data_IF_450895130407
#
_entry.id   IF_450895130407
#
_cell.length_a   1.000
_cell.length_b   1.000
_cell.length_c   1.000
_cell.angle_alpha   90.00
_cell.angle_beta   90.00
_cell.angle_gamma   90.00
#
_symmetry.space_group_name_H-M   'P 1'
#
loop_
_entity.id
_entity.type
_entity.pdbx_description
1 polymer ?
#
# COMPACT_ATOMS: atom_id res chain seq x y z
N UNK A 1 -52.59 -35.77 -23.84
CA UNK A 1 -52.18 -33.72 -23.84
C UNK A 1 -50.81 -33.86 -23.33
N UNK A 2 -50.08 -35.20 -23.30
CA UNK A 2 -48.88 -34.91 -22.25
C UNK A 2 -47.75 -34.03 -23.21
N UNK A 3 -47.58 -32.59 -22.47
CA UNK A 3 -46.74 -31.60 -22.66
C UNK A 3 -45.20 -32.18 -21.98
N UNK A 4 -44.41 -33.05 -22.64
CA UNK A 4 -42.91 -33.35 -22.37
C UNK A 4 -42.66 -32.16 -22.53
N UNK A 5 -42.20 -31.81 -21.10
CA UNK A 5 -40.67 -30.50 -21.13
C UNK A 5 -39.55 -30.84 -21.56
N UNK A 6 -39.19 -31.11 -22.78
CA UNK A 6 -37.74 -31.29 -23.58
C UNK A 6 -37.17 -30.42 -22.92
N UNK A 7 -36.32 -31.01 -21.43
CA UNK A 7 -35.27 -30.21 -20.65
C UNK A 7 -33.69 -30.87 -21.87
N UNK A 8 -32.96 -30.17 -22.63
CA UNK A 8 -32.06 -30.47 -23.33
C UNK A 8 -30.90 -30.21 -22.24
N UNK A 9 -30.51 -31.09 -22.00
CA UNK A 9 -29.18 -31.05 -21.10
C UNK A 9 -28.06 -29.71 -21.90
N UNK A 10 -27.77 -29.08 -21.26
CA UNK A 10 -27.09 -27.88 -21.31
C UNK A 10 -25.43 -28.36 -21.54
N UNK A 11 -25.26 -27.52 -22.44
CA UNK A 11 -24.27 -28.09 -23.54
C UNK A 11 -22.88 -27.95 -22.19
N UNK A 12 -21.58 -28.42 -22.61
CA UNK A 12 -20.22 -28.51 -21.63
C UNK A 12 -20.23 -27.10 -21.56
N UNK A 13 -20.24 -26.29 -22.27
CA UNK A 13 -19.44 -25.26 -22.96
C UNK A 13 -20.62 -24.18 -22.06
N UNK A 14 -21.94 -24.74 -21.38
CA UNK A 14 -23.20 -23.79 -20.69
C UNK A 14 -22.68 -24.35 -19.42
N UNK A 15 -22.34 -24.87 -19.05
CA UNK A 15 -21.84 -25.67 -17.31
C UNK A 15 -20.50 -25.15 -17.51
N UNK A 16 -19.36 -24.96 -18.26
CA UNK A 16 -18.66 -23.80 -17.81
C UNK A 16 -18.77 -22.37 -17.58
N UNK A 17 -19.59 -22.02 -18.82
CA UNK A 17 -19.89 -20.59 -18.50
C UNK A 17 -21.19 -20.17 -17.13
N UNK A 18 -21.42 -21.32 -16.48
CA UNK A 18 -22.17 -21.19 -15.24
C UNK A 18 -21.28 -21.71 -14.18
N UNK A 19 -20.18 -22.48 -14.27
CA UNK A 19 -19.35 -22.32 -13.25
C UNK A 19 -18.58 -20.64 -13.17
N UNK A 20 -18.47 -20.45 -14.10
CA UNK A 20 -17.55 -19.26 -13.94
C UNK A 20 -18.32 -18.11 -13.43
N UNK A 21 -19.49 -18.23 -13.93
CA UNK A 21 -20.71 -16.99 -13.23
C UNK A 21 -20.49 -17.16 -11.59
N UNK A 22 -20.66 -18.44 -11.28
CA UNK A 22 -20.62 -18.87 -9.37
C UNK A 22 -19.91 -18.33 -9.03
N UNK A 23 -18.48 -18.90 -9.62
CA UNK A 23 -17.55 -18.21 -8.86
C UNK A 23 -16.68 -16.69 -9.16
N UNK A 24 -17.69 -16.40 -10.18
CA UNK A 24 -17.78 -14.27 -10.52
C UNK A 24 -18.26 -13.77 -8.69
N UNK A 25 -19.66 -14.37 -8.78
CA UNK A 25 -20.29 -14.62 -7.66
C UNK A 25 -19.85 -14.55 -6.06
N UNK A 26 -19.56 -15.60 -6.01
CA UNK A 26 -18.56 -15.64 -4.49
C UNK A 26 -17.59 -14.47 -4.47
N UNK A 27 -16.23 -14.38 -5.30
CA UNK A 27 -15.50 -13.30 -5.04
C UNK A 27 -16.52 -11.98 -4.61
N UNK A 28 -17.64 -11.34 -5.22
CA UNK A 28 -17.96 -10.23 -5.13
C UNK A 28 -18.57 -10.43 -3.53
N UNK A 29 -19.11 -11.62 -3.20
CA UNK A 29 -20.39 -11.67 -2.31
C UNK A 29 -19.06 -11.79 -0.71
N UNK A 30 -17.38 -12.02 -1.02
CA UNK A 30 -16.87 -12.55 -0.11
C UNK A 30 -16.83 -10.68 0.99
N UNK A 31 -17.06 -9.36 0.29
CA UNK A 31 -16.75 -8.58 1.29
C UNK A 31 -18.05 -8.12 1.93
N UNK A 32 -19.36 -8.70 1.30
CA UNK A 32 -21.05 -8.09 1.84
C UNK A 32 -21.15 -9.53 2.96
N UNK A 33 -20.78 -10.56 3.13
CA UNK A 33 -21.41 -11.58 3.66
C UNK A 33 -20.69 -11.81 4.94
N UNK A 34 -19.67 -10.85 5.46
CA UNK A 34 -19.12 -10.61 6.41
C UNK A 34 -20.17 -10.59 7.67
N UNK A 35 -20.10 -11.87 8.60
CA UNK A 35 -20.44 -11.67 9.96
C UNK A 35 -19.92 -10.34 11.25
N UNK A 36 -20.74 -10.00 11.15
CA UNK A 36 -20.52 -9.09 12.59
C UNK A 36 -20.10 -9.68 13.66
N UNK A 37 -18.77 -10.39 14.33
CA UNK A 37 -19.38 -10.26 15.59
C UNK A 37 -18.97 -9.28 16.53
N UNK A 38 -19.63 -9.75 17.41
CA UNK A 38 -19.16 -8.96 18.92
C UNK A 38 -17.64 -9.00 19.09
N UNK A 39 -17.43 -7.25 19.57
CA UNK A 39 -15.74 -7.74 19.84
C UNK A 39 -15.52 -8.66 21.02
N UNK A 40 -14.66 -9.52 21.37
CA UNK A 40 -14.47 -10.39 22.41
C UNK A 40 -13.14 -9.88 22.92
N UNK A 41 -13.81 -9.09 24.02
CA UNK A 41 -12.89 -8.52 24.63
C UNK A 41 -11.59 -8.86 24.77
N UNK A 42 -10.90 -9.96 25.16
CA UNK A 42 -9.82 -11.15 24.90
C UNK A 42 -9.65 -12.41 24.41
N UNK A 43 -9.31 -13.16 23.50
CA UNK A 43 -9.19 -14.08 23.25
C UNK A 43 -8.53 -14.78 24.00
N UNK A 44 -8.57 -16.31 24.15
CA UNK A 44 -8.06 -17.43 25.14
C UNK A 44 -6.74 -17.38 24.52
N UNK A 45 -6.03 -18.37 24.94
CA UNK A 45 -4.60 -18.65 24.07
C UNK A 45 -4.75 -19.62 23.02
N UNK A 46 -5.47 -20.31 23.55
CA UNK A 46 -6.17 -21.83 22.76
C UNK A 46 -7.02 -21.19 21.48
N UNK A 47 -7.60 -20.05 21.22
CA UNK A 47 -8.18 -19.52 20.30
C UNK A 47 -7.11 -19.00 19.92
N UNK A 48 -5.86 -18.20 20.08
CA UNK A 48 -4.59 -17.68 19.69
C UNK A 48 -3.94 -18.40 18.67
N UNK A 49 -3.78 -19.62 18.99
CA UNK A 49 -3.03 -21.18 18.42
C UNK A 49 -4.07 -21.37 17.49
N UNK A 50 -5.79 -21.46 17.81
CA UNK A 50 -6.28 -22.30 16.57
C UNK A 50 -6.30 -21.27 15.86
N UNK A 51 -6.59 -20.09 15.42
CA UNK A 51 -6.52 -18.99 14.66
C UNK A 51 -4.82 -19.03 13.77
N UNK A 52 -3.99 -18.76 14.31
CA UNK A 52 -2.82 -18.82 13.94
C UNK A 52 -2.58 -20.36 13.20
N UNK A 53 -3.12 -21.74 13.17
CA UNK A 53 -2.80 -22.73 12.49
C UNK A 53 -3.95 -22.39 11.64
N UNK A 54 -4.93 -21.70 11.36
CA UNK A 54 -5.67 -21.38 10.38
C UNK A 54 -5.00 -20.58 10.08
N UNK A 55 -4.70 -19.20 10.02
CA UNK A 55 -3.44 -18.58 8.99
C UNK A 55 -2.49 -19.15 8.43
N UNK A 56 -1.71 -20.29 8.97
CA UNK A 56 -0.72 -20.85 8.81
C UNK A 56 -1.22 -21.87 7.46
N UNK A 57 -2.15 -22.45 7.60
CA UNK A 57 -3.06 -23.51 6.57
C UNK A 57 -3.37 -22.04 5.19
N UNK A 58 -3.70 -21.19 5.40
CA UNK A 58 -4.00 -20.30 4.71
C UNK A 58 -2.88 -19.65 3.55
N UNK A 59 -1.51 -19.38 4.47
CA UNK A 59 -0.21 -18.88 3.78
C UNK A 59 -0.04 -20.36 3.41
N UNK A 60 0.42 -21.61 3.72
CA UNK A 60 0.97 -22.64 3.41
C UNK A 60 0.28 -23.40 2.34
N UNK A 61 -0.94 -23.39 2.44
CA UNK A 61 -1.97 -24.43 1.23
C UNK A 61 -3.01 -23.80 0.45
N UNK A 62 -3.75 -22.92 1.11
CA UNK A 62 -4.83 -22.18 0.38
C UNK A 62 -4.74 -21.17 -0.45
N UNK A 63 -3.37 -20.10 -0.46
CA UNK A 63 -3.21 -18.83 -1.43
C UNK A 63 -2.50 -19.70 -2.14
N UNK A 64 -1.42 -20.41 -1.96
CA UNK A 64 -0.88 -21.58 -3.33
C UNK A 64 -1.77 -22.23 -4.20
N UNK A 65 -2.80 -22.78 -3.48
CA UNK A 65 -3.66 -23.76 -4.14
C UNK A 65 -4.35 -22.67 -5.27
N UNK A 66 -4.63 -21.90 -4.73
CA UNK A 66 -5.50 -20.54 -6.03
C UNK A 66 -4.76 -20.16 -6.86
N UNK A 67 -3.16 -19.61 -6.65
CA UNK A 67 -2.75 -19.46 -7.71
C UNK A 67 -2.40 -20.84 -8.82
N UNK A 68 -1.91 -22.25 -8.18
CA UNK A 68 -2.02 -23.22 -8.82
C UNK A 68 -3.14 -23.81 -9.64
N UNK A 69 -4.30 -23.58 -8.88
CA UNK A 69 -5.39 -23.59 -10.12
C UNK A 69 -5.96 -22.98 -11.04
N UNK A 70 -5.73 -21.66 -11.19
CA UNK A 70 -5.29 -20.26 -12.55
C UNK A 70 -4.10 -21.15 -12.76
N UNK A 71 -3.34 -21.47 -12.72
CA UNK A 71 -2.13 -21.83 -13.66
C UNK A 71 -3.35 -23.19 -14.72
N UNK A 72 -3.29 -23.76 -13.80
CA UNK A 72 -3.76 -25.31 -14.38
C UNK A 72 -5.42 -24.82 -15.30
N UNK A 73 -6.02 -23.51 -14.80
CA UNK A 73 -7.11 -22.88 -15.76
C UNK A 73 -6.48 -22.73 -16.79
N UNK A 74 -5.42 -21.98 -16.99
CA UNK A 74 -4.56 -21.33 -18.20
C UNK A 74 -4.31 -22.21 -19.09
N UNK A 75 -4.00 -24.00 -18.49
CA UNK A 75 -3.29 -25.07 -19.38
C UNK A 75 -4.62 -25.67 -19.86
N UNK A 76 -5.98 -25.89 -19.16
CA UNK A 76 -6.84 -26.22 -19.55
C UNK A 76 -7.75 -26.07 -20.57
N UNK A 77 -7.90 -24.59 -20.86
CA UNK A 77 -8.23 -23.36 -22.04
C UNK A 77 -6.61 -23.08 -22.78
N UNK A 78 -5.76 -24.11 -22.57
CA UNK A 78 -5.05 -23.94 -23.86
C UNK A 78 -4.40 -22.30 -24.18
N UNK A 79 -4.23 -21.57 -23.01
CA UNK A 79 -4.23 -20.32 -23.49
C UNK A 79 -2.23 -20.37 -24.02
N UNK A 80 -1.73 -20.96 -23.67
CA UNK A 80 -0.57 -21.02 -24.28
C UNK A 80 -0.17 -21.92 -25.69
N UNK A 81 -1.34 -22.27 -26.30
CA UNK A 81 -1.21 -22.70 -27.52
C UNK A 81 -0.33 -21.77 -28.38
N UNK A 82 0.34 -22.06 -29.65
CA UNK A 82 1.47 -21.46 -30.60
C UNK A 82 0.12 -21.49 -31.74
N UNK A 83 -0.23 -20.00 -32.13
CA UNK A 83 -1.21 -20.12 -33.21
C UNK A 83 -2.68 -19.85 -32.69
N UNK A 84 -3.54 -19.68 -33.99
CA UNK A 84 -5.22 -19.55 -33.81
C UNK A 84 -5.92 -20.39 -33.08
N UNK A 85 -5.79 -21.93 -32.91
CA UNK A 85 -6.36 -22.77 -32.56
C UNK A 85 -6.24 -23.46 -31.26
N UNK A 86 -7.30 -22.53 -30.62
CA UNK A 86 -7.30 -22.98 -29.42
C UNK A 86 -8.08 -23.80 -29.06
N UNK A 87 -7.73 -24.95 -28.29
CA UNK A 87 -8.48 -26.06 -27.96
C UNK A 87 -8.95 -26.17 -26.46
N UNK A 88 -9.99 -25.55 -25.79
CA UNK A 88 -10.51 -25.85 -24.96
C UNK A 88 -10.48 -27.52 -24.25
N UNK A 89 -10.22 -27.97 -23.28
CA UNK A 89 -10.26 -29.31 -22.48
C UNK A 89 -12.06 -29.09 -21.38
N UNK A 90 -13.06 -28.82 -21.82
CA UNK A 90 -13.78 -28.02 -21.04
C UNK A 90 -14.31 -29.00 -19.79
N UNK A 91 -14.28 -30.64 -20.11
CA UNK A 91 -13.90 -31.04 -18.75
C UNK A 91 -13.12 -31.05 -17.94
N UNK A 92 -12.00 -30.67 -17.96
CA UNK A 92 -10.95 -30.51 -17.00
C UNK A 92 -11.31 -29.21 -16.56
N UNK A 93 -11.63 -28.47 -17.27
CA UNK A 93 -11.74 -26.80 -16.62
C UNK A 93 -13.01 -27.12 -15.58
N UNK A 94 -14.45 -27.74 -15.95
CA UNK A 94 -15.04 -27.64 -15.08
C UNK A 94 -14.75 -28.35 -13.42
N UNK A 95 -13.70 -29.50 -13.70
CA UNK A 95 -13.19 -29.69 -12.44
C UNK A 95 -12.16 -29.00 -11.90
N UNK A 96 -11.62 -28.15 -12.26
CA UNK A 96 -10.62 -26.86 -11.83
C UNK A 96 -11.33 -25.99 -11.37
N UNK A 97 -12.74 -25.74 -11.80
CA UNK A 97 -13.96 -24.44 -11.04
C UNK A 97 -14.26 -25.20 -9.95
N UNK A 98 -14.33 -26.48 -10.38
CA UNK A 98 -15.44 -26.90 -8.58
C UNK A 98 -14.06 -26.72 -7.39
N UNK A 99 -13.33 -27.35 -7.59
CA UNK A 99 -11.80 -26.80 -6.69
C UNK A 99 -11.55 -25.55 -6.16
N UNK A 100 -11.56 -24.77 -6.86
CA UNK A 100 -11.57 -23.35 -7.27
C UNK A 100 -12.72 -22.48 -6.21
N UNK A 101 -14.14 -23.39 -6.42
CA UNK A 101 -14.70 -22.81 -5.79
C UNK A 101 -14.93 -23.26 -4.25
N UNK A 102 -14.41 -24.69 -4.07
CA UNK A 102 -14.48 -25.11 -2.34
C UNK A 102 -12.68 -24.04 -1.69
N UNK A 103 -11.94 -23.79 -2.58
CA UNK A 103 -10.81 -23.31 -2.19
C UNK A 103 -11.25 -21.91 -1.46
N UNK A 104 -12.05 -21.13 -2.50
CA UNK A 104 -12.65 -20.17 -2.21
C UNK A 104 -13.48 -20.08 -1.11
N UNK A 105 -14.60 -21.05 -0.67
CA UNK A 105 -15.42 -20.70 0.62
C UNK A 105 -14.47 -21.10 1.53
N UNK A 106 -13.31 -22.22 1.51
CA UNK A 106 -12.21 -22.49 2.85
C UNK A 106 -11.38 -21.22 2.78
N UNK A 107 -10.86 -20.40 2.39
CA UNK A 107 -10.35 -19.05 1.99
C UNK A 107 -11.25 -17.89 2.98
N UNK A 108 -12.70 -18.07 2.33
CA UNK A 108 -13.45 -17.01 3.20
C UNK A 108 -13.65 -17.64 4.26
N UNK A 109 -14.04 -18.47 4.85
CA UNK A 109 -14.06 -19.50 6.28
C UNK A 109 -12.85 -19.48 6.91
N UNK A 110 -11.74 -19.16 6.56
CA UNK A 110 -10.33 -19.04 7.22
C UNK A 110 -10.44 -17.58 7.81
N UNK A 111 -10.93 -16.45 6.93
CA UNK A 111 -10.86 -14.77 7.45
C UNK A 111 -11.85 -15.28 7.78
N UNK A 112 -12.76 -15.31 7.95
CA UNK A 112 -13.35 -15.28 9.10
C UNK A 112 -13.49 -15.58 9.69
N UNK A 113 -12.78 -16.12 10.31
CA UNK A 113 -12.65 -16.92 11.61
C UNK A 113 -11.08 -16.58 12.32
N UNK A 114 -10.41 -15.88 11.57
CA UNK A 114 -9.07 -14.70 11.72
C UNK A 114 -9.50 -13.71 12.70
N UNK A 115 -10.22 -13.07 11.32
CA UNK A 115 -10.53 -11.80 11.72
C UNK A 115 -11.98 -11.64 11.01
N UNK A 116 -12.85 -11.68 11.98
CA UNK A 116 -14.23 -11.39 12.23
C UNK A 116 -15.00 -10.16 11.87
N UNK A 117 -15.66 -9.54 11.39
CA UNK A 117 -16.15 -8.11 11.13
C UNK A 117 -16.93 -7.79 12.20
N UNK A 118 -15.98 -6.14 12.99
CA UNK A 118 -16.70 -5.58 14.02
C UNK A 118 -18.51 -5.65 13.73
N UNK A 119 -19.12 -6.03 14.57
CA UNK A 119 -20.77 -5.04 14.34
C UNK A 119 -20.18 -3.69 14.28
N UNK A 120 -20.72 -2.93 13.15
CA UNK A 120 -20.72 -1.48 12.83
C UNK A 120 -20.95 -0.40 14.01
N UNK A 121 -19.59 0.66 14.42
CA UNK A 121 -19.61 1.51 15.31
C UNK A 121 -17.98 1.15 16.14
N UNK A 122 -17.15 1.44 15.48
CA UNK A 122 -15.79 2.10 16.42
C UNK A 122 -14.99 1.66 16.91
N UNK A 123 -14.52 0.13 16.70
CA UNK A 123 -13.22 -0.35 17.65
C UNK A 123 -12.32 0.44 17.66
N UNK A 124 -11.95 1.18 18.51
CA UNK A 124 -10.60 0.98 19.22
C UNK A 124 -9.44 -0.06 19.32
N UNK A 125 -8.34 -0.19 18.33
CA UNK A 125 -8.10 -0.91 18.49
C UNK A 125 -7.51 -2.07 19.68
N UNK A 126 -7.51 -3.08 20.15
CA UNK A 126 -7.20 -3.74 20.74
C UNK A 126 -5.97 -3.31 21.36
N UNK A 127 -5.99 -3.08 22.92
CA UNK A 127 -4.88 -3.17 23.59
C UNK A 127 -4.09 -4.06 24.27
N UNK A 128 -4.84 -5.43 24.36
CA UNK A 128 -4.66 -6.62 24.89
C UNK A 128 -4.04 -7.54 24.38
N UNK A 129 -3.84 -7.72 23.15
CA UNK A 129 -3.46 -8.40 21.66
C UNK A 129 -1.80 -8.92 21.60
N UNK A 130 -0.97 -7.71 22.52
CA UNK A 130 0.20 -8.43 22.59
C UNK A 130 0.76 -9.18 21.94
N UNK A 131 0.53 -10.20 22.94
CA UNK A 131 0.86 -11.81 23.20
C UNK A 131 -0.02 -12.96 21.63
N UNK A 132 -0.70 -11.97 21.05
CA UNK A 132 -1.16 -12.99 19.62
C UNK A 132 -0.42 -12.95 18.82
N UNK A 133 0.63 -12.60 18.83
CA UNK A 133 1.92 -12.89 17.51
C UNK A 133 1.34 -12.78 16.26
N UNK A 134 1.73 -13.66 15.47
CA UNK A 134 0.67 -13.42 13.93
C UNK A 134 -0.71 -13.17 13.59
N UNK A 135 -1.15 -12.78 14.90
CA UNK A 135 -3.04 -12.69 14.85
C UNK A 135 -3.29 -11.84 15.45
N UNK A 136 -2.73 -11.16 16.08
CA UNK A 136 -2.96 -9.66 16.33
C UNK A 136 -4.21 -8.96 15.37
N UNK A 137 -4.91 -8.18 15.55
CA UNK A 137 -5.99 -7.94 15.21
C UNK A 137 -5.44 -6.79 13.88
N UNK A 138 -4.52 -5.98 14.07
CA UNK A 138 -3.87 -5.28 12.93
C UNK A 138 -3.38 -5.76 11.50
N UNK A 139 -2.60 -6.87 12.13
CA UNK A 139 -2.02 -7.90 11.09
C UNK A 139 -3.14 -8.84 10.44
N UNK A 140 -4.20 -9.43 10.57
CA UNK A 140 -5.28 -9.63 9.97
C UNK A 140 -5.90 -8.90 9.61
N UNK A 141 -6.23 -7.57 9.98
CA UNK A 141 -7.10 -6.49 9.22
C UNK A 141 -6.26 -6.14 8.21
N UNK A 142 -4.93 -5.98 8.07
CA UNK A 142 -3.63 -5.40 7.22
C UNK A 142 -3.98 -6.72 6.07
N UNK A 143 -4.00 -8.07 5.95
CA UNK A 143 -3.98 -9.32 5.39
C UNK A 143 -5.28 -9.02 4.39
N UNK A 144 -6.08 -8.56 5.53
CA UNK A 144 -7.98 -8.57 5.06
C UNK A 144 -8.10 -7.21 3.83
N UNK A 145 -7.55 -5.78 4.37
CA UNK A 145 -7.57 -5.06 3.67
C UNK A 145 -6.93 -4.65 2.62
N UNK A 146 -6.07 -5.66 2.27
CA UNK A 146 -5.17 -6.37 0.59
C UNK A 146 -6.17 -7.25 0.36
N UNK A 147 -6.01 -8.65 0.74
CA UNK A 147 -6.47 -9.55 0.32
C UNK A 147 -7.95 -9.32 -0.69
N UNK A 148 -9.20 -8.72 0.19
CA UNK A 148 -10.68 -8.31 -0.52
C UNK A 148 -11.11 -7.50 -1.55
N UNK A 149 -10.24 -6.53 -1.70
CA UNK A 149 -10.09 -5.62 -3.23
C UNK A 149 -9.49 -6.66 -4.05
N UNK A 150 -8.49 -7.72 -3.72
CA UNK A 150 -7.54 -8.51 -4.30
C UNK A 150 -8.90 -9.17 -5.27
N UNK A 151 -9.62 -10.11 -4.65
CA UNK A 151 -10.85 -10.94 -4.80
C UNK A 151 -12.14 -10.22 -5.96
N UNK A 152 -12.35 -9.29 -5.04
CA UNK A 152 -13.54 -8.02 -5.34
C UNK A 152 -13.32 -7.89 -6.94
N UNK A 153 -12.41 -7.00 -7.08
CA UNK A 153 -11.82 -6.23 -8.26
C UNK A 153 -11.02 -6.58 -9.30
N UNK A 154 -10.23 -7.91 -8.80
CA UNK A 154 -9.34 -8.37 -10.06
C UNK A 154 -9.98 -9.51 -10.53
N UNK A 155 -9.89 -10.84 -9.03
CA UNK A 155 -10.30 -12.11 -9.28
C UNK A 155 -11.75 -12.09 -9.90
N UNK A 156 -12.48 -11.69 -9.58
CA UNK A 156 -13.87 -11.44 -10.24
C UNK A 156 -14.06 -11.16 -12.03
N UNK A 157 -12.68 -10.50 -11.95
CA UNK A 157 -13.20 -9.34 -13.59
C UNK A 157 -12.48 -11.05 -14.09
N UNK A 158 -11.14 -11.67 -13.53
CA UNK A 158 -10.82 -12.71 -14.12
C UNK A 158 -11.39 -13.97 -14.45
N UNK A 159 -12.28 -14.11 -13.74
CA UNK A 159 -13.55 -14.85 -14.06
C UNK A 159 -14.45 -14.65 -14.90
N UNK A 160 -15.04 -13.27 -15.12
CA UNK A 160 -15.36 -13.02 -16.25
C UNK A 160 -14.86 -13.05 -17.79
N UNK A 161 -13.63 -12.55 -17.87
CA UNK A 161 -13.18 -12.45 -18.80
C UNK A 161 -12.68 -14.35 -19.27
N UNK A 162 -12.30 -15.36 -18.28
CA UNK A 162 -12.59 -16.68 -18.69
C UNK A 162 -14.06 -17.20 -19.27
N UNK A 163 -15.31 -16.48 -18.71
CA UNK A 163 -16.16 -16.77 -19.26
C UNK A 163 -16.82 -16.19 -20.47
N UNK A 164 -16.12 -15.13 -20.85
CA UNK A 164 -16.35 -14.05 -22.04
C UNK A 164 -15.37 -15.09 -23.18
N UNK A 165 -13.89 -15.47 -22.68
CA UNK A 165 -13.30 -16.78 -23.35
C UNK A 165 -14.26 -17.74 -24.08
N UNK A 166 -14.61 -18.61 -23.34
CA UNK A 166 -15.72 -19.96 -23.36
C UNK A 166 -16.94 -19.64 -24.59
N UNK A 167 -17.11 -18.41 -23.88
CA UNK A 167 -18.21 -18.14 -24.68
C UNK A 167 -17.60 -17.81 -26.20
N UNK A 168 -16.57 -16.95 -26.51
CA UNK A 168 -16.38 -16.95 -27.89
C UNK A 168 -15.85 -17.51 -28.92
N UNK A 169 -15.08 -18.92 -28.14
CA UNK A 169 -14.78 -20.17 -28.75
C UNK A 169 -15.82 -20.91 -28.88
N UNK A 170 -17.04 -20.97 -27.93
CA UNK A 170 -18.33 -22.06 -28.82
C UNK A 170 -18.79 -21.29 -29.96
N UNK A 171 -18.59 -20.03 -29.99
CA UNK A 171 -19.46 -19.31 -30.49
C UNK A 171 -18.86 -19.60 -32.11
N UNK A 172 -17.55 -19.51 -32.21
CA UNK A 172 -16.57 -19.32 -33.37
C UNK A 172 -16.71 -20.93 -33.59
N UNK A 173 -16.48 -21.73 -32.84
CA UNK A 173 -16.34 -23.47 -32.85
C UNK A 173 -18.42 -23.55 -34.18
N UNK A 174 -19.41 -23.04 -33.42
CA UNK A 174 -20.56 -23.01 -34.10
C UNK A 174 -20.67 -22.34 -35.60
N UNK A 175 -19.58 -21.47 -35.67
CA UNK A 175 -20.03 -21.18 -37.02
C UNK A 175 -19.13 -21.43 -38.00
N UNK A 176 -17.98 -21.83 -37.56
CA UNK A 176 -16.66 -22.41 -38.94
C UNK A 176 -17.69 -23.54 -39.56
N UNK A 177 -18.75 -23.95 -39.26
CA UNK A 177 -19.67 -25.03 -39.86
C UNK A 177 -20.35 -24.18 -40.68
N UNK A 178 -19.73 -22.92 -40.92
CA UNK A 178 -20.76 -22.37 -42.09
C UNK A 178 -19.93 -21.23 -42.69
N UNK A 179 -18.63 -21.91 -43.27
CA UNK A 179 -17.65 -21.21 -44.22
C UNK A 179 -17.33 -20.11 -43.98
N UNK A 180 -16.09 -19.11 -44.04
CA UNK A 180 -14.86 -18.36 -43.60
C UNK A 180 -15.41 -16.70 -44.27
N UNK A 181 -16.18 -16.16 -43.38
CA UNK A 181 -16.17 -14.32 -43.68
C UNK A 181 -15.55 -13.49 -42.58
N UNK A 182 -15.88 -12.16 -42.96
CA UNK A 182 -14.84 -11.41 -42.36
C UNK A 182 -15.74 -11.21 -40.90
N UNK A 183 -16.47 -11.46 -40.36
CA UNK A 183 -16.81 -11.71 -38.97
C UNK A 183 -16.03 -12.94 -38.46
N UNK A 184 -15.67 -13.95 -38.75
CA UNK A 184 -14.56 -14.87 -38.22
C UNK A 184 -13.31 -14.47 -38.17
N UNK A 185 -12.54 -13.29 -38.76
CA UNK A 185 -11.81 -12.64 -38.48
C UNK A 185 -11.66 -11.91 -37.02
N UNK A 186 -12.29 -11.27 -37.09
CA UNK A 186 -12.91 -10.15 -35.78
C UNK A 186 -13.17 -10.95 -34.93
N UNK A 187 -13.89 -12.26 -34.92
CA UNK A 187 -14.02 -13.05 -33.54
C UNK A 187 -12.95 -13.80 -33.20
N UNK A 188 -11.91 -13.98 -33.93
CA UNK A 188 -10.47 -15.07 -33.75
C UNK A 188 -9.93 -13.61 -33.29
N UNK A 189 -9.56 -12.16 -33.84
CA UNK A 189 -9.21 -10.78 -33.32
C UNK A 189 -9.33 -11.30 -31.52
N UNK A 190 -10.79 -11.20 -31.28
CA UNK A 190 -11.16 -10.56 -30.11
C UNK A 190 -10.68 -11.66 -29.13
N UNK A 191 -10.64 -12.99 -29.49
CA UNK A 191 -10.63 -13.84 -28.40
C UNK A 191 -8.26 -14.12 -28.36
N UNK A 192 -8.09 -13.97 -29.33
CA UNK A 192 -6.76 -14.16 -29.19
C UNK A 192 -6.60 -12.38 -27.81
N UNK A 193 -6.86 -11.29 -27.83
CA UNK A 193 -6.78 -9.83 -26.82
C UNK A 193 -7.25 -10.61 -25.58
N UNK A 194 -8.65 -11.33 -25.37
CA UNK A 194 -9.11 -11.65 -24.44
C UNK A 194 -8.05 -12.27 -23.62
N UNK A 195 -7.37 -13.73 -24.03
CA UNK A 195 -6.42 -14.30 -24.24
C UNK A 195 -4.63 -13.51 -23.71
N UNK A 196 -4.81 -12.83 -24.38
CA UNK A 196 -3.35 -11.96 -23.72
C UNK A 196 -3.92 -11.13 -22.33
N UNK A 197 -4.88 -10.89 -22.23
CA UNK A 197 -5.46 -9.95 -21.17
C UNK A 197 -5.20 -11.08 -19.86
N UNK A 198 -5.69 -12.01 -20.34
CA UNK A 198 -6.09 -13.19 -18.74
C UNK A 198 -5.00 -13.44 -18.45
N UNK A 199 -4.05 -13.35 -19.37
CA UNK A 199 -2.41 -14.31 -18.86
C UNK A 199 -1.75 -12.93 -17.92
N UNK A 200 -1.99 -11.86 -18.42
CA UNK A 200 -1.30 -10.92 -17.90
C UNK A 200 -2.04 -10.65 -17.01
N UNK A 201 -3.40 -10.87 -16.53
CA UNK A 201 -3.79 -10.35 -15.43
C UNK A 201 -3.65 -11.89 -14.48
N UNK A 202 -3.62 -13.09 -14.80
CA UNK A 202 -3.71 -14.30 -13.92
C UNK A 202 -1.96 -14.12 -13.56
N UNK A 203 -0.44 -13.50 -14.35
CA UNK A 203 0.54 -13.20 -13.72
C UNK A 203 0.84 -12.19 -12.66
N UNK A 204 0.34 -11.27 -12.80
CA UNK A 204 -0.45 -10.40 -11.84
C UNK A 204 -0.64 -10.14 -10.42
N UNK A 205 -1.89 -11.44 -10.85
CA UNK A 205 -2.69 -12.16 -10.01
C UNK A 205 -1.63 -12.72 -8.78
N UNK A 206 -0.98 -13.57 -9.50
CA UNK A 206 -0.34 -14.63 -8.72
C UNK A 206 0.86 -13.57 -8.13
N UNK A 207 1.25 -13.30 -8.70
CA UNK A 207 2.86 -12.15 -8.09
C UNK A 207 1.85 -11.27 -6.70
N UNK A 208 0.88 -11.03 -6.76
CA UNK A 208 -0.32 -10.29 -5.90
C UNK A 208 0.05 -10.87 -4.76
N UNK A 209 -0.93 -12.47 -4.74
CA UNK A 209 -0.93 -13.67 -3.41
C UNK A 209 0.65 -14.29 -3.11
N UNK A 210 1.27 -14.06 -4.15
CA UNK A 210 2.84 -14.24 -3.72
C UNK A 210 3.16 -13.43 -2.46
N UNK A 211 2.99 -11.68 -2.97
CA UNK A 211 3.46 -10.39 -2.08
C UNK A 211 2.44 -10.77 -0.90
N UNK A 212 1.04 -11.12 -1.24
CA UNK A 212 0.37 -11.15 0.41
C UNK A 212 0.84 -12.40 1.82
N UNK A 213 1.11 -13.04 0.70
CA UNK A 213 1.79 -14.67 1.49
C UNK A 213 3.02 -14.07 2.56
N UNK A 214 4.43 -13.67 1.77
CA UNK A 214 5.56 -12.69 2.35
C UNK A 214 5.09 -12.00 3.12
N UNK A 215 4.30 -10.87 2.75
CA UNK A 215 3.70 -9.54 3.88
C UNK A 215 3.74 -9.94 4.86
N UNK A 216 2.23 -11.02 4.91
CA UNK A 216 1.68 -11.59 6.32
C UNK A 216 2.81 -12.19 7.08
N UNK A 217 3.84 -13.12 6.63
CA UNK A 217 5.07 -13.36 7.83
C UNK A 217 5.58 -12.70 8.16
N UNK A 218 6.17 -11.00 7.54
CA UNK A 218 6.73 -10.37 8.34
C UNK A 218 6.53 -9.68 9.46
N UNK A 219 7.61 -9.39 10.41
CA UNK A 219 7.84 -8.66 11.51
C UNK A 219 6.78 -7.56 11.50
N UNK A 220 6.20 -7.19 13.04
CA UNK A 220 5.59 -5.77 12.55
C UNK A 220 6.93 -4.76 12.15
N UNK A 221 7.92 -5.04 12.93
CA UNK A 221 9.61 -3.75 12.50
C UNK A 221 9.32 -3.91 11.03
N UNK A 222 9.52 -5.13 10.22
CA UNK A 222 9.83 -4.74 8.98
C UNK A 222 9.06 -4.04 8.16
N UNK A 223 7.62 -4.17 8.55
CA UNK A 223 6.76 -3.57 7.86
C UNK A 223 6.30 -2.16 8.36
N UNK A 224 7.26 -1.64 9.35
CA UNK A 224 7.34 -0.12 9.85
C UNK A 224 8.72 0.32 9.25
N UNK A 225 9.87 -0.56 9.15
CA UNK A 225 11.21 -0.02 8.13
C UNK A 225 10.64 0.09 7.18
N UNK A 226 9.56 -1.16 6.53
CA UNK A 226 8.91 -0.35 4.89
C UNK A 226 8.39 0.53 4.61
N UNK A 227 7.81 1.22 5.72
CA UNK A 227 6.91 2.47 5.71
C UNK A 227 7.77 3.90 5.96
N UNK A 228 9.33 3.58 6.40
CA UNK A 228 10.13 4.83 6.58
C UNK A 228 11.09 4.82 5.42
N UNK A 229 11.33 3.59 5.09
CA UNK A 229 11.62 3.57 3.76
C UNK A 229 11.42 4.15 2.43
N UNK A 230 9.94 4.57 2.38
CA UNK A 230 9.63 5.30 1.20
C UNK A 230 9.19 6.67 1.90
N UNK A 231 9.32 6.38 3.33
CA UNK A 231 9.42 8.06 3.84
C UNK A 231 10.90 9.17 3.07
N UNK A 232 12.55 7.88 3.55
CA UNK A 232 13.60 8.75 3.05
C UNK A 232 13.33 8.56 1.57
N UNK A 233 12.68 7.91 0.45
CA UNK A 233 12.99 7.75 -0.58
C UNK A 233 12.18 9.56 -0.98
N UNK A 234 10.58 9.81 -0.49
CA UNK A 234 10.39 11.11 -0.52
C UNK A 234 11.13 12.70 -0.51
N UNK A 235 11.79 12.20 0.35
CA UNK A 235 12.59 13.08 1.55
C UNK A 235 14.14 13.33 0.71
N UNK A 236 14.15 12.13 0.16
CA UNK A 236 15.49 12.57 -1.20
C UNK A 236 14.84 12.95 -2.31
N UNK A 237 13.75 13.00 -2.98
CA UNK A 237 13.14 13.95 -3.73
C UNK A 237 13.08 15.27 -3.69
N UNK A 238 12.37 15.22 -2.18
CA UNK A 238 12.07 16.87 -1.96
C UNK A 238 13.16 17.60 -1.82
N UNK A 239 14.71 17.06 -1.12
CA UNK A 239 16.26 17.87 -0.81
C UNK A 239 16.42 17.75 -2.94
N UNK A 240 16.27 17.27 -3.35
CA UNK A 240 16.48 17.53 -4.97
C UNK A 240 15.79 18.66 -5.39
N UNK A 241 14.70 18.59 -5.18
CA UNK A 241 13.73 20.12 -5.87
C UNK A 241 13.82 21.14 -5.08
N UNK A 242 14.44 21.25 -3.57
CA UNK A 242 14.39 22.31 -2.82
C UNK A 242 16.14 22.72 -3.36
N UNK A 243 16.69 22.05 -3.66
CA UNK A 243 18.47 22.55 -3.94
C UNK A 243 18.48 22.76 -5.76
N UNK A 244 17.45 22.66 -6.08
CA UNK A 244 17.02 22.79 -7.52
C UNK A 244 16.78 23.99 -7.55
N UNK A 245 15.45 24.02 -7.23
CA UNK A 245 14.83 25.60 -6.48
C UNK A 245 16.07 26.57 -5.86
N UNK A 246 16.67 26.31 -4.94
CA UNK A 246 17.77 27.23 -4.03
C UNK A 246 18.46 28.00 -5.62
N UNK A 247 19.14 26.71 -6.39
CA UNK A 247 20.07 27.17 -7.71
C UNK A 247 19.58 27.92 -8.74
N UNK A 248 18.09 27.73 -8.78
CA UNK A 248 17.58 28.37 -9.86
C UNK A 248 17.61 30.02 -9.49
N UNK A 249 16.88 30.22 -8.04
CA UNK A 249 17.13 31.71 -7.32
C UNK A 249 17.92 32.42 -7.96
N UNK A 250 19.10 31.40 -7.27
CA UNK A 250 20.60 32.20 -7.19
C UNK A 250 21.04 32.50 -8.67
N UNK A 251 20.63 31.70 -9.39
CA UNK A 251 21.30 31.87 -11.23
C UNK A 251 20.25 33.20 -11.93
N UNK A 252 18.84 33.22 -11.45
CA UNK A 252 17.84 34.86 -11.90
C UNK A 252 18.14 35.67 -11.36
N UNK A 253 18.88 35.59 -10.02
CA UNK A 253 19.53 36.49 -8.66
C UNK A 253 20.44 37.63 -9.96
N UNK A 254 21.56 36.74 -10.43
CA UNK A 254 22.65 37.31 -11.22
C UNK A 254 22.14 38.09 -12.28
N UNK A 255 21.08 37.98 -12.70
CA UNK A 255 20.05 38.62 -14.46
C UNK A 255 19.22 39.91 -13.74
N UNK A 256 18.70 39.77 -12.79
CA UNK A 256 17.96 40.78 -11.87
C UNK A 256 18.08 42.08 -11.61
N UNK A 257 19.11 43.14 -12.25
CA UNK A 257 18.82 44.20 -12.23
C UNK A 257 17.77 45.07 -12.37
N UNK A 258 16.70 44.74 -12.55
CA UNK A 258 15.39 45.63 -13.79
C UNK A 258 13.90 45.98 -12.49
N UNK A 259 14.08 45.74 -11.45
CA UNK A 259 12.85 46.15 -11.03
C UNK A 259 13.12 47.53 -10.09
N UNK A 260 12.28 48.39 -9.93
CA UNK A 260 12.03 49.43 -9.47
C UNK A 260 11.82 49.52 -7.50
N UNK A 261 12.35 48.44 -7.23
CA UNK A 261 12.83 48.82 -5.85
C UNK A 261 14.12 48.74 -5.20
N UNK A 262 14.11 49.89 -4.30
CA UNK A 262 15.48 49.96 -3.53
C UNK A 262 16.01 49.00 -3.38
N UNK A 263 17.27 48.99 -4.54
CA UNK A 263 17.97 47.66 -4.51
C UNK A 263 18.86 46.82 -3.19
N UNK A 264 18.99 47.90 -2.16
CA UNK A 264 19.47 47.65 -0.70
C UNK A 264 18.71 46.40 -0.18
N UNK A 265 16.70 46.74 -0.11
CA UNK A 265 16.06 46.17 0.37
C UNK A 265 15.85 45.47 -0.42
N UNK A 266 15.79 44.77 -2.00
CA UNK A 266 15.56 43.83 -2.44
C UNK A 266 16.95 42.50 -2.26
N UNK A 267 18.00 43.23 -1.89
CA UNK A 267 19.19 42.63 -1.76
C UNK A 267 18.81 41.81 -0.33
N UNK A 268 18.47 42.58 0.61
CA UNK A 268 18.04 41.95 2.10
C UNK A 268 16.78 40.99 1.94
N UNK A 269 15.43 40.93 1.67
CA UNK A 269 14.62 40.05 1.13
C UNK A 269 14.89 38.91 0.65
N UNK A 270 16.36 38.60 -0.41
CA UNK A 270 16.52 37.15 -1.26
C UNK A 270 17.61 37.23 -0.53
N UNK A 271 18.42 37.41 0.50
CA UNK A 271 19.45 37.11 1.18
C UNK A 271 18.94 36.24 2.54
N UNK A 272 17.12 36.58 2.94
CA UNK A 272 16.52 36.38 3.99
C UNK A 272 15.61 34.89 3.47
N UNK A 273 15.10 34.78 2.02
CA UNK A 273 14.74 33.93 1.37
C UNK A 273 15.63 32.37 1.22
N UNK A 274 16.50 33.01 0.87
CA UNK A 274 18.06 31.82 0.49
C UNK A 274 18.18 31.08 2.39
N UNK A 275 18.51 31.93 2.88
CA UNK A 275 18.52 31.24 4.66
C UNK A 275 16.93 30.81 5.10
N UNK A 276 16.21 31.04 4.73
CA UNK A 276 14.63 30.24 4.61
C UNK A 276 14.97 28.90 3.86
N UNK A 277 15.16 28.88 2.95
CA UNK A 277 15.34 27.65 1.77
C UNK A 277 15.82 26.93 2.62
N UNK A 278 17.04 27.40 2.95
CA UNK A 278 18.67 26.62 3.12
C UNK A 278 18.17 25.98 5.10
N UNK A 279 17.68 26.46 6.10
CA UNK A 279 16.57 26.12 6.99
C UNK A 279 16.28 24.88 6.54
N UNK A 280 15.37 25.24 5.93
CA UNK A 280 14.27 23.64 5.10
C UNK A 280 15.37 22.75 4.46
N UNK A 281 15.97 23.19 3.77
CA UNK A 281 17.05 22.02 3.36
C UNK A 281 17.16 20.82 4.56
N UNK A 282 18.31 22.15 5.82
CA UNK A 282 18.67 21.36 7.09
C UNK A 282 17.73 20.31 7.73
N UNK A 283 16.43 21.15 7.74
CA UNK A 283 15.11 20.06 8.41
C UNK A 283 14.94 18.73 7.87
N UNK A 284 14.57 18.53 5.91
CA UNK A 284 14.78 17.96 5.34
C UNK A 284 15.79 16.68 5.72
N UNK A 285 16.91 17.32 5.92
CA UNK A 285 17.99 16.21 6.24
C UNK A 285 18.41 15.50 7.11
N UNK A 286 17.50 16.55 8.51
CA UNK A 286 17.72 15.87 9.83
C UNK A 286 16.76 14.89 9.79
N UNK A 287 15.45 14.95 8.86
CA UNK A 287 14.31 13.83 9.06
C UNK A 287 14.67 12.87 8.20
N UNK A 288 15.18 13.09 7.13
CA UNK A 288 16.19 12.02 6.51
C UNK A 288 17.10 11.05 7.27
N UNK A 289 17.84 11.60 7.85
CA UNK A 289 18.72 11.02 8.81
C UNK A 289 18.35 10.26 9.99
N UNK A 290 17.31 10.98 10.55
CA UNK A 290 16.45 10.26 10.98
C UNK A 290 15.73 9.24 10.61
N UNK A 291 14.66 8.96 9.87
CA UNK A 291 14.60 7.92 9.38
C UNK A 291 15.42 6.53 9.05
N UNK A 292 16.78 7.42 8.19
CA UNK A 292 17.52 6.35 7.56
C UNK A 292 18.37 5.59 8.67
N UNK A 293 18.31 6.41 10.24
CA UNK A 293 18.63 5.55 11.57
C UNK A 293 18.05 4.64 11.54
N UNK A 294 16.78 4.57 11.60
CA UNK A 294 15.52 3.72 12.17
C UNK A 294 15.63 2.33 10.49
N UNK A 295 16.16 2.47 9.94
CA UNK A 295 16.30 1.38 8.86
C UNK A 295 17.32 0.79 9.19
N UNK A 296 18.89 1.40 9.24
CA UNK A 296 20.04 0.90 9.41
C UNK A 296 20.38 -0.30 10.25
N UNK A 297 20.49 -1.37 10.23
CA UNK A 297 20.85 -2.40 11.06
C UNK A 297 22.11 -2.87 10.78
N UNK A 298 23.33 -2.53 11.76
CA UNK A 298 24.36 -2.83 11.78
C UNK A 298 24.21 -4.14 11.71
N UNK A 299 25.12 -4.60 10.02
CA UNK A 299 26.14 -6.20 9.71
C UNK A 299 25.04 -7.29 9.68
N UNK A 300 23.71 -7.22 8.84
CA UNK A 300 22.66 -8.44 8.49
C UNK A 300 22.12 -8.59 10.11
N UNK A 301 21.79 -8.18 11.24
CA UNK A 301 21.16 -8.75 12.09
C UNK A 301 20.08 -7.32 12.25
N UNK A 302 19.20 -7.15 12.48
CA UNK A 302 18.55 -5.98 12.99
C UNK A 302 18.47 -5.48 14.26
N UNK A 303 18.85 -3.85 14.53
CA UNK A 303 19.92 -3.63 15.59
C UNK A 303 19.15 -3.51 16.68
N UNK A 304 17.69 -3.46 16.12
CA UNK A 304 16.30 -3.47 17.42
C UNK A 304 15.53 -4.33 16.73
N UNK A 305 14.63 -4.92 17.85
CA UNK A 305 13.17 -5.40 17.68
C UNK A 305 12.39 -4.71 18.27
N UNK A 306 11.06 -4.83 17.91
CA UNK A 306 9.92 -4.47 18.89
C UNK A 306 9.77 -5.44 19.51
N UNK A 307 9.63 -5.03 21.03
CA UNK A 307 9.05 -5.84 21.95
C UNK A 307 7.62 -5.50 22.25
N UNK A 308 6.96 -6.47 22.63
CA UNK A 308 5.21 -6.66 23.28
C UNK A 308 4.26 -5.19 22.98
N UNK A 309 4.30 -5.45 21.48
CA UNK A 309 3.24 -4.16 21.27
C UNK A 309 2.24 -4.70 20.58
N UNK A 310 1.21 -3.89 21.30
CA UNK A 310 -0.41 -4.50 21.11
C UNK A 310 -1.18 -3.45 19.27
N UNK A 311 -1.94 -4.19 19.18
CA UNK A 311 -2.24 -3.64 17.83
C UNK A 311 -2.72 -2.20 18.29
N UNK A 312 -3.31 -1.48 19.36
CA UNK A 312 -3.31 0.01 19.60
C UNK A 312 -2.15 0.43 19.30
N UNK A 313 -1.31 0.22 20.07
CA UNK A 313 0.63 0.57 20.27
C UNK A 313 0.49 0.21 19.20
N UNK A 314 0.64 -0.61 18.00
CA UNK A 314 1.26 -0.50 16.71
C UNK A 314 0.49 0.66 16.00
N UNK A 315 -1.03 1.10 15.70
CA UNK A 315 -1.56 1.81 15.22
C UNK A 315 -1.11 3.29 15.69
N UNK A 316 -1.15 3.49 16.75
CA UNK A 316 0.06 5.00 17.40
C UNK A 316 1.57 4.50 16.90
N UNK A 317 2.52 3.98 16.87
CA UNK A 317 3.82 3.76 16.66
C UNK A 317 3.95 3.79 15.09
N UNK A 318 2.95 3.90 13.87
CA UNK A 318 2.64 3.63 12.35
C UNK A 318 2.05 5.63 12.69
N UNK A 319 1.44 6.23 13.23
CA UNK A 319 0.58 7.21 13.19
C UNK A 319 1.82 8.34 13.65
N UNK A 320 2.38 7.91 15.05
CA UNK A 320 3.20 9.11 15.37
C UNK A 320 4.32 9.33 14.35
N UNK A 321 5.13 8.25 14.14
CA UNK A 321 6.15 8.01 13.48
C UNK A 321 6.34 8.29 11.96
N UNK A 322 4.78 8.69 11.36
CA UNK A 322 4.53 9.43 9.86
C UNK A 322 4.19 11.00 10.15
N UNK A 323 4.37 11.13 11.52
CA UNK A 323 3.41 12.79 11.37
C UNK A 323 4.73 13.60 11.17
N UNK A 324 6.23 13.64 11.65
CA UNK A 324 7.20 14.07 11.74
C UNK A 324 7.25 14.40 9.94
N UNK A 325 7.24 13.14 8.78
CA UNK A 325 7.71 13.03 7.86
C UNK A 325 6.19 14.18 6.95
N UNK A 326 4.70 13.73 7.03
CA UNK A 326 4.02 14.53 6.60
C UNK A 326 4.03 16.06 7.00
N UNK A 327 4.64 16.43 8.19
CA UNK A 327 4.57 17.79 8.10
C UNK A 327 5.76 18.78 7.78
N UNK A 328 6.97 17.73 7.84
CA UNK A 328 8.10 18.74 7.36
C UNK A 328 7.50 18.60 5.43
N UNK A 329 7.50 17.57 4.74
CA UNK A 329 6.19 17.58 3.42
C UNK A 329 5.58 18.21 3.22
N UNK A 330 4.68 19.56 3.75
CA UNK A 330 3.90 20.01 4.16
C UNK A 330 4.79 21.48 3.70
N UNK A 331 5.92 21.89 4.90
CA UNK A 331 6.64 22.40 4.70
C UNK A 331 7.08 22.88 3.35
N UNK A 332 7.86 21.55 3.07
CA UNK A 332 8.50 21.67 2.03
C UNK A 332 7.56 22.15 0.67
N UNK A 333 6.44 21.87 0.74
CA UNK A 333 5.27 21.67 -0.51
C UNK A 333 5.05 23.37 -0.39
N UNK A 334 4.79 23.81 0.66
CA UNK A 334 4.79 25.67 0.90
C UNK A 334 5.85 25.88 0.28
N UNK A 335 7.06 25.69 1.17
CA UNK A 335 8.25 26.15 0.40
C UNK A 335 8.22 26.19 -1.32
N UNK A 336 7.92 25.49 -2.07
CA UNK A 336 8.35 25.22 -3.48
C UNK A 336 6.87 25.74 -4.09
N UNK A 337 5.45 26.12 -3.01
CA UNK A 337 4.51 26.38 -4.15
C UNK A 337 4.78 27.96 -4.99
N UNK A 338 4.35 28.46 -5.94
CA UNK A 338 4.37 29.90 -6.29
C UNK A 338 3.08 30.38 -5.92
N UNK A 339 4.03 31.83 -5.23
CA UNK A 339 3.07 32.75 -4.55
C UNK A 339 1.51 32.74 -5.48
N UNK A 340 0.28 32.59 -5.06
CA UNK A 340 -0.56 32.98 -5.67
C UNK A 340 -0.97 34.66 -5.68
N UNK A 341 -1.24 34.77 -7.20
CA UNK A 341 -1.56 36.25 -7.45
C UNK A 341 -2.69 37.14 -6.71
N UNK A 342 -1.76 37.84 -5.58
CA UNK A 342 -2.17 38.48 -4.70
C UNK A 342 -1.80 38.17 -3.29
N UNK A 343 -1.15 36.90 -2.95
CA UNK A 343 -0.14 36.22 -1.64
C UNK A 343 0.75 37.32 -1.63
N UNK A 344 0.98 37.73 -0.26
CA UNK A 344 2.31 38.48 0.05
C UNK A 344 3.03 37.28 0.17
N UNK A 345 4.63 37.54 0.08
CA UNK A 345 5.62 36.70 1.07
C UNK A 345 5.40 36.26 2.59
N UNK A 346 4.76 37.99 2.93
CA UNK A 346 4.65 37.75 4.25
C UNK A 346 3.60 36.39 4.91
N UNK A 347 2.00 36.24 3.83
CA UNK A 347 1.62 35.18 3.99
C UNK A 347 2.75 33.82 4.01
N UNK A 348 2.63 33.37 3.63
CA UNK A 348 3.43 32.44 2.48
C UNK A 348 4.65 31.89 4.21
N UNK A 349 5.52 32.86 4.35
CA UNK A 349 6.69 32.66 5.64
C UNK A 349 5.84 32.12 6.66
N UNK A 350 4.39 33.15 7.13
CA UNK A 350 4.09 32.69 8.71
C UNK A 350 2.94 31.60 7.94
N UNK A 351 2.68 31.10 7.16
CA UNK A 351 2.23 29.71 6.67
C UNK A 351 3.45 28.40 6.94
N UNK A 352 4.79 28.76 6.75
CA UNK A 352 5.56 28.08 6.70
C UNK A 352 6.26 27.96 8.28
N UNK A 353 6.09 28.50 9.01
CA UNK A 353 6.45 28.64 10.55
C UNK A 353 5.78 28.47 11.02
N UNK A 354 3.88 28.37 10.87
CA UNK A 354 3.24 27.89 11.66
C UNK A 354 3.01 26.39 11.77
N UNK A 355 3.31 25.47 10.35
CA UNK A 355 3.65 24.45 10.17
C UNK A 355 4.69 23.98 10.80
N UNK A 356 6.23 24.27 10.26
CA UNK A 356 6.84 24.33 10.85
C UNK A 356 7.39 23.80 12.53
N UNK A 357 6.24 24.55 13.28
CA UNK A 357 6.56 25.33 14.71
C UNK A 357 5.89 23.55 15.72
N UNK A 358 5.41 22.83 14.77
CA UNK A 358 4.92 21.28 15.22
C UNK A 358 6.06 20.82 15.35
N UNK A 359 7.48 20.44 14.17
CA UNK A 359 8.37 20.09 14.45
C UNK A 359 8.80 19.17 15.12
N UNK A 360 9.28 20.06 16.42
CA UNK A 360 10.03 19.45 17.67
C UNK A 360 9.62 18.76 18.40
N UNK A 361 7.80 19.42 18.75
CA UNK A 361 7.06 18.68 19.60
C UNK A 361 6.83 17.25 18.83
N UNK A 362 6.58 16.93 17.45
CA UNK A 362 6.48 15.61 16.95
C UNK A 362 7.47 14.68 17.20
N UNK A 363 8.40 15.57 16.64
CA UNK A 363 9.91 14.33 17.03
C UNK A 363 9.84 13.73 17.67
N UNK A 364 9.61 14.84 19.63
CA UNK A 364 9.59 14.22 20.74
C UNK A 364 9.21 13.42 20.93
N UNK A 365 7.35 13.28 20.32
CA UNK A 365 6.85 12.52 20.77
C UNK A 365 7.43 11.48 20.10
N UNK A 366 7.76 10.85 18.98
CA UNK A 366 7.97 9.99 18.16
C UNK A 366 9.29 9.28 19.16
N UNK A 367 10.44 10.05 19.04
CA UNK A 367 11.69 9.84 20.25
C UNK A 367 11.13 9.03 21.82
N UNK A 368 9.63 9.90 21.95
CA UNK A 368 9.30 8.99 23.71
C UNK A 368 8.57 7.41 23.10
N UNK A 369 8.02 7.30 22.21
CA UNK A 369 7.52 6.32 21.56
C UNK A 369 8.25 5.44 20.76
N UNK A 370 9.32 5.56 20.13
CA UNK A 370 10.47 4.67 19.70
C UNK A 370 11.34 4.20 21.02
N UNK A 371 11.21 4.98 22.01
CA UNK A 371 12.14 4.87 23.18
C UNK A 371 11.65 4.18 24.06
N UNK A 372 10.15 3.46 24.19
CA UNK A 372 9.81 2.80 24.57
C UNK A 372 9.51 1.11 24.13
N UNK A 373 9.36 1.18 23.13
CA UNK A 373 9.20 0.21 22.08
C UNK A 373 10.56 -0.36 20.71
N UNK A 374 11.75 0.35 20.98
CA UNK A 374 12.96 -0.10 20.32
C UNK A 374 13.55 -0.85 21.32
N UNK A 375 13.74 -2.19 21.59
CA UNK A 375 14.51 -3.24 22.54
C UNK A 375 16.07 -3.17 21.47
N UNK A 376 16.91 -2.45 21.90
CA UNK A 376 18.08 -2.58 21.53
C UNK A 376 18.92 -3.90 21.24
N UNK A 377 19.22 -4.71 20.72
CA UNK A 377 19.90 -6.11 20.65
C UNK A 377 21.10 -6.74 21.36
N UNK A 378 21.63 -5.37 21.47
CA UNK A 378 23.03 -4.83 22.87
C UNK A 378 23.19 -3.71 23.47
N UNK A 379 23.48 -3.58 25.04
CA UNK A 379 23.65 -2.62 25.46
C UNK A 379 24.41 -1.14 25.12
N UNK A 380 25.10 -1.65 24.34
CA UNK A 380 26.30 -0.82 23.39
C UNK A 380 25.83 -0.19 22.00
N UNK A 381 24.54 -0.51 21.57
CA UNK A 381 23.11 0.02 20.82
C UNK A 381 22.12 0.87 21.59
N UNK A 382 22.50 1.23 22.97
CA UNK A 382 20.96 1.94 23.88
C UNK A 382 21.89 2.74 23.94
N UNK A 383 23.03 2.89 23.81
CA UNK A 383 24.08 3.68 24.54
C UNK A 383 23.95 5.31 23.23
N UNK A 384 24.68 4.40 21.94
CA UNK A 384 24.98 4.70 21.13
C UNK A 384 23.32 5.51 20.13
N UNK A 385 21.68 4.77 20.69
CA UNK A 385 20.89 5.47 20.05
C UNK A 385 20.66 6.60 21.15
N UNK A 386 20.72 6.79 22.21
CA UNK A 386 20.56 7.74 23.20
C UNK A 386 21.20 8.92 22.45
N UNK A 387 22.54 9.09 22.35
CA UNK A 387 23.44 9.92 21.94
C UNK A 387 23.14 10.21 20.65
N UNK A 388 22.96 9.67 19.89
CA UNK A 388 22.52 10.19 18.35
C UNK A 388 21.29 10.51 18.23
N UNK A 389 20.22 10.11 18.82
CA UNK A 389 18.77 10.90 18.71
C UNK A 389 18.53 11.71 19.36
N UNK A 390 19.34 12.40 20.97
CA UNK A 390 19.89 13.26 21.55
C UNK A 390 20.39 14.62 20.84
N UNK A 391 20.99 14.31 20.09
CA UNK A 391 22.30 15.10 18.91
C UNK A 391 21.32 15.53 17.64
N UNK A 392 20.14 14.82 17.33
CA UNK A 392 19.66 14.66 16.52
C UNK A 392 18.69 16.00 16.88
N UNK A 393 17.88 15.82 18.17
CA UNK A 393 16.86 16.63 18.73
C UNK A 393 17.25 17.69 18.91
N UNK A 394 18.50 18.63 19.18
CA UNK A 394 19.26 19.51 19.61
C UNK A 394 19.34 20.70 17.81
N UNK A 395 20.10 19.54 17.11
CA UNK A 395 19.99 20.20 15.87
C UNK A 395 18.55 20.29 15.23
N UNK A 396 17.42 19.85 15.26
CA UNK A 396 16.37 20.02 15.39
C UNK A 396 15.93 21.55 15.34
N UNK A 397 15.92 21.48 16.84
CA UNK A 397 15.41 22.74 17.58
C UNK A 397 16.53 23.76 16.81
N UNK A 398 17.99 23.54 16.84
CA UNK A 398 18.53 25.06 16.30
C UNK A 398 18.27 25.25 14.75
N UNK A 399 18.27 24.46 14.42
CA UNK A 399 17.46 24.94 12.95
C UNK A 399 15.95 25.60 12.21
N UNK A 400 15.13 24.73 13.59
CA UNK A 400 13.68 25.71 13.77
C UNK A 400 13.97 27.07 14.21
N UNK A 401 15.00 27.63 14.80
CA UNK A 401 15.21 28.68 15.47
C UNK A 401 16.15 29.55 14.06
N UNK A 402 16.61 29.07 13.56
CA UNK A 402 17.39 29.88 12.31
C UNK A 402 16.11 30.01 11.42
N UNK A 403 15.45 29.16 11.15
CA UNK A 403 14.04 28.99 10.67
C UNK A 403 13.32 30.82 10.57
N UNK A 404 13.15 30.06 12.16
CA UNK A 404 12.40 31.29 12.88
C UNK A 404 13.16 32.88 12.33
N UNK A 405 14.40 32.67 12.60
CA UNK A 405 14.84 34.24 12.90
C UNK A 405 14.77 34.61 11.52
N UNK A 406 15.35 34.27 11.12
CA UNK A 406 14.73 34.70 9.36
C UNK A 406 13.60 34.80 8.78
N UNK A 407 12.76 33.97 8.99
CA UNK A 407 11.29 34.86 8.31
C UNK A 407 10.62 35.99 9.13
N UNK A 408 11.13 36.55 10.95
CA UNK A 408 11.00 37.40 11.68
C UNK A 408 11.41 38.59 11.26
N UNK A 409 12.66 38.38 11.04
CA UNK A 409 13.60 39.47 10.09
C UNK A 409 13.03 39.50 8.62
N UNK A 410 12.69 38.69 7.91
CA UNK A 410 11.39 39.37 6.48
C UNK A 410 10.87 39.94 6.74
N UNK A 411 10.22 39.29 7.99
CA UNK A 411 8.67 40.48 8.23
C UNK A 411 8.85 41.96 8.93
N UNK A 412 10.32 42.70 9.49
CA UNK A 412 9.78 43.35 10.16
C UNK A 412 10.57 44.62 8.56
N UNK A 413 11.34 43.65 7.58
CA UNK A 413 11.19 44.62 6.64
C UNK A 413 10.44 45.26 5.67
N UNK A 414 9.30 44.89 6.14
CA UNK A 414 8.07 44.97 4.64
C UNK A 414 7.72 45.80 5.32
N UNK A 415 7.32 46.04 6.76
CA UNK A 415 6.61 47.27 7.59
C UNK A 415 7.28 48.64 7.90
#
# INVERSE_FOLDING_TARGET
MELTENYSNPSQTDLVIGAFQGLYQTCRDMQEQRVGNPATETLSMDEVKFRTAILAQLQSNLLPSLVEDFAHLSESLDLNAVGDIINPRLKDTLAITSRLSDTLNQIENAINTIAPMPVLGGLKPHTSDEKYGLVKEHRCQDLLNTFIPIMYHYVSVLFQKHKRLVRNLGSLRNRQTIGPDDQSVAGSTRVHRLRKEIIEMTDDFSQSIHGLIEKSQRSDFVVLQRSWQLDVEVLDEQLADLTQMNNVAIYWEARRDLIDVDPMVARHLRALNSKIIESIITLVKLFRIFYTRLLDTPKGKAGFTLDGMSSADWAKMRFVTGHPFSRISKVVEIACSTCEPGETVNRKARQLIGKAEELPSLFDSCLVLIGFHLVPSDAALEYTFKTNFSTLRGAIRTAMDHLKSAALEQHNLRM
#
